data_IF_868834553908
#
_entry.id   IF_868834553908
#
_cell.length_a   1.000
_cell.length_b   1.000
_cell.length_c   1.000
_cell.angle_alpha   90.00
_cell.angle_beta   90.00
_cell.angle_gamma   90.00
#
_symmetry.space_group_name_H-M   'P 1'
#
loop_
_entity.id
_entity.type
_entity.pdbx_description
1 polymer ?
#
# COMPACT_ATOMS: atom_id res chain seq x y z
N UNK A 1 20.29 -12.63 -5.01
CA UNK A 1 19.75 -13.50 -5.69
C UNK A 1 18.59 -14.19 -4.61
N UNK A 2 18.96 -14.02 -3.44
CA UNK A 2 18.69 -14.79 -2.17
C UNK A 2 17.33 -14.02 -1.16
N UNK A 3 17.01 -12.65 -1.83
CA UNK A 3 15.60 -12.06 -1.21
C UNK A 3 15.00 -12.01 -1.75
N UNK A 4 14.33 -12.26 -2.90
CA UNK A 4 13.32 -12.51 -4.15
C UNK A 4 12.47 -13.38 -3.30
N UNK A 5 12.94 -14.10 -2.34
CA UNK A 5 12.08 -15.23 -1.86
C UNK A 5 11.15 -15.24 -0.68
N UNK A 6 11.26 -13.64 0.17
CA UNK A 6 10.46 -13.52 1.17
C UNK A 6 8.96 -13.91 0.85
N UNK A 7 7.96 -14.36 0.91
CA UNK A 7 6.64 -14.71 1.23
C UNK A 7 6.10 -13.75 1.57
N UNK A 8 5.05 -13.17 0.52
CA UNK A 8 4.39 -11.82 0.83
C UNK A 8 3.24 -12.59 2.08
N UNK A 9 3.30 -11.62 3.21
CA UNK A 9 2.71 -11.71 4.46
C UNK A 9 1.43 -11.52 3.77
N UNK A 10 0.60 -12.70 4.16
CA UNK A 10 -0.85 -13.19 3.74
C UNK A 10 -1.65 -11.94 4.31
N UNK A 11 -2.51 -11.48 3.46
CA UNK A 11 -3.72 -10.72 3.86
C UNK A 11 -3.32 -9.70 4.59
N UNK A 12 -1.97 -8.37 3.75
CA UNK A 12 -1.50 -7.31 3.49
C UNK A 12 -2.17 -6.46 2.16
N UNK A 13 -2.06 -7.32 0.98
CA UNK A 13 -2.58 -7.67 -0.48
C UNK A 13 -1.64 -6.08 -1.19
N UNK A 14 -0.58 -5.91 -0.26
CA UNK A 14 0.67 -5.35 -0.83
C UNK A 14 2.02 -5.76 -0.40
N UNK A 15 2.96 -5.68 -1.01
CA UNK A 15 4.32 -6.04 -1.13
C UNK A 15 5.35 -4.64 -1.00
N UNK A 16 5.87 -4.45 0.38
CA UNK A 16 6.52 -3.45 0.60
C UNK A 16 8.07 -3.62 -0.37
N UNK A 17 9.21 -2.81 -0.77
CA UNK A 17 10.54 -3.27 -1.51
C UNK A 17 11.02 -2.00 -1.32
N UNK A 18 12.58 -2.46 -1.27
CA UNK A 18 13.39 -1.14 -1.10
C UNK A 18 14.05 -0.55 -2.70
N UNK A 19 14.44 0.01 -2.82
CA UNK A 19 14.97 0.50 -4.04
C UNK A 19 16.62 1.20 -3.88
N UNK A 20 17.41 0.57 -4.40
CA UNK A 20 18.75 0.02 -4.37
C UNK A 20 19.19 1.50 -4.28
N UNK A 21 20.15 2.17 -3.55
CA UNK A 21 21.19 3.26 -3.42
C UNK A 21 20.17 4.69 -3.32
N UNK A 22 18.79 3.78 -3.14
CA UNK A 22 17.66 5.03 -2.47
C UNK A 22 16.73 5.39 -1.46
N UNK A 23 16.66 5.92 -0.58
CA UNK A 23 16.12 5.96 1.25
C UNK A 23 14.70 5.98 0.45
N UNK A 24 14.13 5.78 -0.91
CA UNK A 24 12.67 5.38 -0.81
C UNK A 24 12.02 4.42 -0.40
N UNK A 25 10.91 4.00 -0.28
CA UNK A 25 10.26 2.47 0.22
C UNK A 25 8.84 2.39 -0.92
N UNK A 26 9.04 1.49 -1.79
CA UNK A 26 8.37 0.81 -2.92
C UNK A 26 6.90 0.17 -2.37
N UNK A 27 6.10 0.21 -2.56
CA UNK A 27 4.99 -0.74 -2.51
C UNK A 27 3.86 -1.18 -3.80
N UNK A 28 4.22 -2.68 -3.83
CA UNK A 28 3.05 -2.92 -4.66
C UNK A 28 1.64 -3.33 -4.64
N UNK A 29 0.95 -2.45 -4.78
CA UNK A 29 -0.56 -2.73 -4.52
C UNK A 29 -1.23 -4.38 -5.04
N UNK A 30 -1.57 -5.27 -5.13
CA UNK A 30 -2.46 -6.20 -5.32
C UNK A 30 -3.98 -6.13 -5.22
N UNK A 31 -4.59 -7.04 -6.13
CA UNK A 31 -6.21 -7.03 -5.70
C UNK A 31 -6.92 -5.71 -5.95
N UNK A 32 -6.17 -4.38 -6.71
CA UNK A 32 -6.55 -3.22 -7.33
C UNK A 32 -7.65 -3.32 -8.51
N UNK A 33 -8.43 -2.63 -8.12
CA UNK A 33 -9.30 -1.91 -6.42
C UNK A 33 -9.72 -2.28 -6.16
N UNK A 34 -9.36 -1.61 -4.66
CA UNK A 34 -10.23 -1.96 -3.30
C UNK A 34 -11.42 -2.12 -2.69
N UNK A 35 -11.92 -1.69 -3.97
CA UNK A 35 -13.74 -1.60 -3.50
C UNK A 35 -14.47 -3.25 -3.33
N UNK A 36 -15.60 -2.74 -2.27
CA UNK A 36 -16.01 -4.54 -2.10
C UNK A 36 -16.95 -5.24 -3.10
N UNK A 37 -16.55 -4.63 -4.06
CA UNK A 37 -17.38 -5.88 -5.59
C UNK A 37 -16.16 -6.74 -5.63
N UNK A 38 -14.51 -5.99 -6.49
CA UNK A 38 -13.73 -6.47 -6.32
C UNK A 38 -12.97 -7.76 -5.55
N UNK A 39 -12.96 -6.91 -3.85
CA UNK A 39 -11.94 -7.98 -2.88
C UNK A 39 -13.27 -8.88 -2.22
N UNK A 40 -14.64 -9.19 -2.76
CA UNK A 40 -15.25 -9.72 -2.21
C UNK A 40 -15.65 -10.97 -2.97
N UNK A 41 -15.30 -10.69 -4.57
CA UNK A 41 -14.58 -11.56 -5.95
C UNK A 41 -13.55 -12.44 -5.69
N UNK A 42 -12.37 -11.64 -5.13
CA UNK A 42 -11.00 -12.12 -5.22
C UNK A 42 -10.47 -12.98 -3.69
N UNK A 43 -11.33 -12.12 -2.94
CA UNK A 43 -10.54 -12.50 -1.36
C UNK A 43 -11.51 -12.50 -0.83
N UNK A 44 -12.70 -12.52 -0.97
CA UNK A 44 -13.92 -12.77 -0.11
C UNK A 44 -14.37 -11.96 0.86
N UNK A 45 -13.65 -10.57 0.69
CA UNK A 45 -13.79 -9.73 2.11
C UNK A 45 -14.10 -8.38 1.56
N UNK A 46 -14.81 -7.65 1.77
CA UNK A 46 -15.48 -6.02 1.78
C UNK A 46 -14.26 -5.61 2.35
N UNK A 47 -14.06 -4.33 1.50
CA UNK A 47 -12.99 -3.21 1.83
C UNK A 47 -12.46 -2.89 3.19
N UNK A 48 -13.73 -2.75 3.73
CA UNK A 48 -13.75 -2.44 5.64
C UNK A 48 -12.66 -3.56 6.25
N UNK A 49 -13.22 -4.70 5.92
CA UNK A 49 -12.52 -5.80 6.15
C UNK A 49 -11.07 -5.70 6.24
N UNK A 50 -10.73 -5.31 4.97
CA UNK A 50 -9.13 -5.14 4.79
C UNK A 50 -8.42 -4.38 5.63
N UNK A 51 -9.52 -3.19 5.60
CA UNK A 51 -8.90 -2.24 6.41
C UNK A 51 -9.07 -2.19 7.73
N UNK A 52 -9.21 -3.01 8.35
CA UNK A 52 -9.74 -3.49 9.97
C UNK A 52 -8.35 -4.41 9.96
N UNK A 53 -8.30 -5.52 9.04
CA UNK A 53 -6.79 -6.26 9.13
C UNK A 53 -5.59 -5.48 9.25
N UNK A 54 -5.62 -4.23 7.90
CA UNK A 54 -4.00 -3.78 7.92
C UNK A 54 -3.92 -2.76 9.55
N UNK A 55 -5.14 -2.62 10.22
CA UNK A 55 -4.98 -1.42 11.90
C UNK A 55 -4.66 -2.93 12.60
N UNK A 56 -4.90 -4.12 12.69
CA UNK A 56 -4.34 -5.35 13.22
C UNK A 56 -3.36 -5.59 12.96
N UNK A 57 -2.73 -5.50 12.08
CA UNK A 57 -1.18 -5.95 11.65
C UNK A 57 -0.52 -4.76 11.87
N UNK A 58 -1.10 -3.66 12.53
CA UNK A 58 -0.29 -2.58 13.11
C UNK A 58 0.59 -1.56 11.88
N UNK A 59 -0.12 -1.41 10.79
CA UNK A 59 -0.12 -0.45 9.73
C UNK A 59 -0.47 1.01 10.55
N UNK A 60 0.35 1.88 10.11
CA UNK A 60 0.43 3.05 10.86
C UNK A 60 -1.07 3.77 9.81
N UNK A 61 -2.24 4.55 10.12
CA UNK A 61 -3.52 4.89 9.97
C UNK A 61 -3.21 6.16 8.68
N UNK A 62 -2.31 6.54 8.87
CA UNK A 62 -1.50 7.51 7.24
C UNK A 62 -1.34 6.73 6.14
N UNK A 63 -0.74 5.60 6.51
CA UNK A 63 -0.11 4.92 5.45
C UNK A 63 -1.45 4.01 4.66
N UNK A 64 -2.60 3.40 5.75
CA UNK A 64 -3.70 2.69 5.40
C UNK A 64 -4.38 3.66 4.26
N UNK A 65 -4.65 4.86 4.78
CA UNK A 65 -5.23 5.74 3.80
C UNK A 65 -4.82 6.12 2.54
N UNK A 66 -3.69 6.40 2.69
CA UNK A 66 -2.54 6.65 1.14
C UNK A 66 -2.86 5.07 0.30
N UNK A 67 -2.80 4.09 1.33
CA UNK A 67 -3.20 2.81 0.39
C UNK A 67 -4.42 2.33 0.06
N UNK A 68 -5.65 2.78 0.83
CA UNK A 68 -6.89 3.02 0.17
C UNK A 68 -6.72 3.58 -1.05
N UNK A 69 -6.80 5.01 -1.07
CA UNK A 69 -6.89 5.71 -2.03
C UNK A 69 -6.49 5.92 -3.47
N UNK A 70 -4.79 5.32 -3.27
CA UNK A 70 -3.98 4.49 -4.45
C UNK A 70 -4.72 3.28 -5.07
N UNK A 71 -5.58 2.28 -4.00
CA UNK A 71 -5.92 1.39 -4.85
C UNK A 71 -7.40 1.10 -5.10
N UNK A 72 -8.00 2.51 -4.61
CA UNK A 72 -9.59 3.23 -5.39
C UNK A 72 -9.04 3.85 -6.89
N UNK A 73 -8.30 4.13 -6.77
CA UNK A 73 -7.64 4.86 -8.16
C UNK A 73 -6.71 3.65 -9.17
N UNK A 74 -6.94 3.12 -8.64
CA UNK A 74 -6.27 1.57 -9.41
C UNK A 74 -4.79 1.69 -9.64
N UNK A 75 -4.06 2.28 -8.78
CA UNK A 75 -3.00 2.36 -8.78
C UNK A 75 -2.20 1.21 -8.53
N UNK A 76 -1.15 0.77 -9.27
CA UNK A 76 -0.74 -0.83 -8.44
C UNK A 76 0.54 -0.57 -7.90
N UNK A 77 1.00 0.46 -7.87
CA UNK A 77 2.42 0.70 -7.49
C UNK A 77 2.29 2.28 -6.71
N UNK A 78 3.44 2.22 -5.39
CA UNK A 78 3.58 3.44 -5.00
C UNK A 78 4.98 3.72 -4.33
N UNK A 79 5.32 4.85 -4.72
CA UNK A 79 7.04 5.45 -4.28
C UNK A 79 7.32 6.39 -2.82
N UNK A 80 7.59 5.80 -1.60
CA UNK A 80 7.52 7.13 -0.70
C UNK A 80 8.96 7.14 -1.12
N UNK A 81 9.46 8.70 -1.32
CA UNK A 81 10.30 9.10 -1.69
C UNK A 81 10.38 10.13 -0.74
N UNK A 82 11.54 10.30 0.77
CA UNK A 82 11.66 11.09 1.58
C UNK A 82 12.67 12.63 1.12
N UNK A 83 13.33 12.27 -0.08
CA UNK A 83 13.71 13.19 -0.83
C UNK A 83 13.07 13.90 -1.59
N UNK A 84 11.97 13.69 -1.79
CA UNK A 84 10.97 14.24 -2.73
C UNK A 84 11.15 15.57 -2.68
N UNK A 85 11.50 16.58 -2.87
CA UNK A 85 10.84 18.02 -2.96
C UNK A 85 9.51 18.14 -2.70
N UNK A 86 9.36 18.81 -2.25
CA UNK A 86 7.72 19.77 -1.68
C UNK A 86 7.33 20.43 -2.97
N UNK A 87 6.15 19.91 -3.33
CA UNK A 87 5.56 20.65 -4.63
C UNK A 87 4.83 21.67 -3.77
N UNK A 88 5.06 23.10 -4.59
CA UNK A 88 4.59 23.84 -4.36
C UNK A 88 2.96 24.02 -4.29
N UNK A 89 2.30 24.76 -3.81
CA UNK A 89 0.96 24.79 -3.39
C UNK A 89 0.25 23.36 -2.46
N UNK A 90 1.10 22.40 -2.22
CA UNK A 90 0.35 21.07 -1.75
C UNK A 90 0.76 21.47 -0.53
N UNK A 91 -0.52 21.27 0.79
CA UNK A 91 -0.36 21.02 2.30
C UNK A 91 0.85 19.81 2.82
N UNK A 92 1.39 20.14 3.51
CA UNK A 92 2.51 19.63 4.55
C UNK A 92 1.83 18.85 6.08
N UNK A 93 1.99 17.47 5.50
CA UNK A 93 1.27 16.83 7.08
C UNK A 93 2.27 16.26 7.91
N UNK A 94 2.46 16.10 9.09
CA UNK A 94 3.63 15.96 10.49
C UNK A 94 3.13 14.90 10.65
#
# INVERSE_FOLDING_TARGET
>A
MEWADIATPTGFLFIAFRIPYNPAVGLKLIVTPWTDGNLMHVEGIAADGLREEHRKKGVPESLIEVLYLAALADVRFLVFDADASVLAGLPLYK
#
